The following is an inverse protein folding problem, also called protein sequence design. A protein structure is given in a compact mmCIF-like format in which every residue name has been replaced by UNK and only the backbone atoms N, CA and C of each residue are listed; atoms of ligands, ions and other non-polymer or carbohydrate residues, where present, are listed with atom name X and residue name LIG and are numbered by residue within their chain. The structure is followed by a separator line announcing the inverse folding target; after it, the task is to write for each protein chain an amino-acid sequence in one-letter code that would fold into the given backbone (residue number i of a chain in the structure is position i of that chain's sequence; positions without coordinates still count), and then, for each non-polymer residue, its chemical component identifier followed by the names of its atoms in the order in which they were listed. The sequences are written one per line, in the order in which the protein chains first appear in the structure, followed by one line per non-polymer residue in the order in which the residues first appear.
data_IF_896215907803
#
_entry.id   IF_896215907803
#
_cell.length_a   1.000
_cell.length_b   1.000
_cell.length_c   1.000
_cell.angle_alpha   90.00
_cell.angle_beta   90.00
_cell.angle_gamma   90.00
#
_symmetry.space_group_name_H-M   'P 1'
#
loop_
_entity.id
_entity.type
_entity.pdbx_description
1 polymer ?
#
# COMPACT_ATOMS: atom_id res chain seq x y z
N UNK A 1 5.64 -13.70 32.50
CA UNK A 1 6.90 -13.92 31.34
C UNK A 1 6.20 -12.76 30.20
N UNK A 2 6.81 -11.46 30.25
CA UNK A 2 6.42 -10.24 29.22
C UNK A 2 7.18 -10.63 27.63
N UNK A 3 6.29 -11.20 26.95
CA UNK A 3 6.35 -11.07 25.22
C UNK A 3 7.04 -9.87 24.73
N UNK A 4 8.42 -9.89 24.20
CA UNK A 4 9.19 -9.53 24.03
C UNK A 4 8.69 -8.14 22.51
N UNK A 5 8.51 -6.83 22.69
CA UNK A 5 7.88 -6.24 21.69
C UNK A 5 8.74 -6.45 21.09
N UNK A 6 8.23 -6.80 19.35
CA UNK A 6 9.48 -7.16 18.61
C UNK A 6 10.33 -6.08 17.74
N UNK A 7 11.60 -6.08 17.56
CA UNK A 7 12.13 -5.13 17.34
C UNK A 7 11.98 -4.55 15.72
N UNK A 8 11.79 -3.31 15.93
CA UNK A 8 11.55 -2.26 14.58
C UNK A 8 12.41 -3.56 13.72
N UNK A 9 11.35 -3.80 12.68
CA UNK A 9 11.22 -4.15 11.27
C UNK A 9 11.57 -3.18 9.84
N UNK A 10 12.60 -2.11 10.29
CA UNK A 10 12.74 -1.18 9.67
C UNK A 10 12.22 -1.80 8.29
N UNK A 11 12.04 -0.54 7.35
CA UNK A 11 12.05 -1.73 5.65
C UNK A 11 13.68 -1.46 5.06
N UNK A 12 14.45 -1.14 5.65
CA UNK A 12 15.58 -1.04 5.40
C UNK A 12 16.19 -2.46 5.53
N UNK A 13 15.46 -3.36 6.45
CA UNK A 13 15.61 -4.89 6.51
C UNK A 13 15.29 -5.62 5.04
N UNK A 14 14.16 -5.11 4.91
CA UNK A 14 12.68 -5.48 3.67
C UNK A 14 13.05 -5.08 1.92
N UNK A 15 13.63 -3.83 2.09
CA UNK A 15 14.20 -3.33 1.30
C UNK A 15 15.31 -2.91 1.60
N UNK A 16 16.38 -4.05 0.41
CA UNK A 16 17.67 -3.77 -0.01
C UNK A 16 18.04 -2.56 -1.07
N UNK A 17 16.52 -2.16 -1.72
CA UNK A 17 16.24 -1.49 -2.66
C UNK A 17 15.69 0.60 -2.17
N UNK A 18 15.45 0.26 -0.57
CA UNK A 18 15.24 1.73 -0.05
C UNK A 18 15.82 2.94 -0.53
N UNK A 19 17.17 2.69 -0.86
CA UNK A 19 18.05 3.64 -1.58
C UNK A 19 17.27 5.29 -1.89
N UNK A 20 16.34 4.85 -2.66
CA UNK A 20 15.71 5.97 -3.14
C UNK A 20 14.69 6.91 -2.17
N UNK A 21 14.48 6.21 -1.12
CA UNK A 21 13.75 7.03 0.16
C UNK A 21 14.92 7.86 0.56
N UNK A 22 14.50 9.59 0.74
CA UNK A 22 15.53 10.14 1.62
C UNK A 22 14.97 10.54 2.74
N UNK A 23 15.39 10.72 3.84
CA UNK A 23 14.76 11.31 5.18
C UNK A 23 14.53 12.31 4.82
N UNK A 24 13.40 12.98 5.70
CA UNK A 24 13.08 14.01 5.27
C UNK A 24 13.69 14.93 6.31
N UNK A 25 14.86 16.28 5.63
CA UNK A 25 15.41 17.12 6.47
C UNK A 25 14.52 17.29 7.95
N UNK A 26 14.62 17.66 9.10
CA UNK A 26 14.19 18.65 9.88
C UNK A 26 13.14 17.58 10.84
N UNK A 27 12.71 15.76 10.18
CA UNK A 27 11.68 15.52 10.79
C UNK A 27 11.53 15.55 12.06
N UNK A 28 12.54 15.60 12.66
CA UNK A 28 12.34 15.72 14.11
C UNK A 28 11.80 17.05 14.81
N UNK A 29 11.92 17.76 13.85
CA UNK A 29 11.19 18.92 14.75
C UNK A 29 9.44 19.12 14.14
N UNK A 30 9.42 17.98 13.84
CA UNK A 30 7.49 18.22 13.23
C UNK A 30 6.89 18.42 14.61
N UNK A 31 5.84 19.29 14.81
CA UNK A 31 4.91 18.66 16.17
C UNK A 31 4.25 18.18 15.75
N UNK A 32 2.74 17.33 16.77
CA UNK A 32 1.89 16.94 16.25
C UNK A 32 0.88 17.03 15.54
N UNK A 33 0.56 16.58 13.83
CA UNK A 33 -0.44 17.65 12.83
C UNK A 33 0.28 18.07 12.65
N UNK A 34 1.38 18.61 11.96
CA UNK A 34 2.54 18.91 11.12
C UNK A 34 2.93 18.11 9.88
N UNK A 35 2.61 18.68 8.41
CA UNK A 35 2.83 18.32 7.59
C UNK A 35 4.10 18.93 6.76
N UNK A 36 4.93 18.00 6.21
CA UNK A 36 6.49 18.42 5.86
C UNK A 36 6.02 19.04 4.51
N UNK A 37 6.84 20.34 4.25
CA UNK A 37 6.67 21.05 2.79
C UNK A 37 6.46 20.36 1.08
N UNK A 38 7.27 19.29 1.49
CA UNK A 38 7.43 18.11 0.53
C UNK A 38 7.05 17.09 0.43
N UNK A 39 6.21 16.37 -0.35
CA UNK A 39 5.67 14.97 -0.26
C UNK A 39 6.58 14.44 -1.28
N UNK A 40 6.27 12.89 -0.92
CA UNK A 40 7.43 12.39 -1.31
C UNK A 40 6.67 11.66 -2.61
N UNK A 41 7.51 11.43 -3.83
CA UNK A 41 7.26 11.61 -5.47
C UNK A 41 7.85 9.82 -5.59
N UNK A 42 7.40 8.83 -5.90
CA UNK A 42 8.04 7.86 -6.61
C UNK A 42 7.64 7.83 -8.06
N UNK A 43 8.50 6.92 -9.61
CA UNK A 43 7.89 6.76 -10.15
C UNK A 43 7.15 5.31 -9.81
N UNK A 44 6.11 5.19 -11.07
CA UNK A 44 5.04 3.61 -10.31
C UNK A 44 5.88 2.30 -10.46
N UNK A 45 6.95 2.48 -11.19
CA UNK A 45 7.67 1.10 -11.67
C UNK A 45 8.53 0.83 -9.94
N UNK A 46 9.31 2.22 -9.32
CA UNK A 46 9.56 2.29 -8.13
C UNK A 46 8.41 1.72 -7.16
N UNK A 47 7.55 2.10 -7.11
CA UNK A 47 6.71 2.28 -5.95
C UNK A 47 5.88 0.37 -6.08
N UNK A 48 6.23 -0.54 -7.61
CA UNK A 48 5.64 -1.78 -7.63
C UNK A 48 6.73 -2.46 -7.15
N UNK A 49 8.28 -1.57 -7.15
CA UNK A 49 9.22 -3.22 -6.67
C UNK A 49 9.47 -2.87 -4.76
N UNK A 50 8.88 -1.65 -4.53
CA UNK A 50 9.06 -1.35 -3.16
C UNK A 50 7.27 -2.17 -2.59
N UNK A 51 6.32 -2.31 -3.59
CA UNK A 51 4.91 -3.23 -3.48
C UNK A 51 5.46 -4.34 -2.96
N UNK A 52 5.84 -5.09 -3.85
CA UNK A 52 6.64 -6.41 -3.92
C UNK A 52 7.20 -7.08 -2.95
N UNK A 53 7.65 -5.85 -2.43
CA UNK A 53 8.69 -5.93 -0.62
C UNK A 53 7.67 -6.29 0.51
N UNK A 54 6.56 -5.41 0.15
CA UNK A 54 5.44 -5.61 1.20
C UNK A 54 4.15 -6.68 1.15
N UNK A 55 4.30 -6.73 -0.02
CA UNK A 55 3.10 -7.57 -0.69
C UNK A 55 2.98 -9.01 0.39
N UNK A 56 3.82 -9.95 0.63
CA UNK A 56 3.65 -10.59 1.95
C UNK A 56 3.79 -10.84 2.91
N UNK A 57 3.90 -9.25 3.60
CA UNK A 57 3.36 -9.14 4.55
C UNK A 57 1.38 -8.19 4.79
N UNK A 58 1.43 -8.37 3.97
CA UNK A 58 -0.53 -7.88 3.37
C UNK A 58 -0.91 -9.16 3.33
N UNK A 59 -0.43 -10.35 2.52
CA UNK A 59 -0.81 -11.67 2.47
C UNK A 59 -1.26 -12.66 3.61
N UNK A 60 0.00 -12.43 4.72
CA UNK A 60 0.36 -12.54 5.61
C UNK A 60 0.63 -14.13 5.15
N UNK A 61 1.83 -13.71 4.21
CA UNK A 61 2.67 -15.01 3.40
C UNK A 61 4.05 -14.91 4.11
N UNK A 62 4.83 -16.24 4.52
CA UNK A 62 6.13 -16.37 5.73
C UNK A 62 6.94 -15.65 3.75
N UNK A 63 8.11 -14.84 4.29
CA UNK A 63 9.52 -14.43 3.38
C UNK A 63 9.55 -15.70 2.25
N UNK A 64 9.67 -16.79 3.19
CA UNK A 64 10.30 -17.88 2.30
C UNK A 64 9.80 -19.35 1.68
N UNK A 65 8.27 -19.00 1.85
CA UNK A 65 7.24 -19.46 1.23
C UNK A 65 6.64 -19.08 -0.23
N UNK A 66 6.07 -19.86 -0.92
CA UNK A 66 5.76 -19.43 -2.35
C UNK A 66 5.14 -18.40 -2.40
N UNK A 67 4.87 -17.42 -3.35
CA UNK A 67 4.37 -16.12 -3.13
C UNK A 67 2.90 -16.47 -4.36
N UNK A 68 2.66 -17.77 -4.32
CA UNK A 68 0.78 -18.07 -4.32
C UNK A 68 0.39 -18.60 -3.42
N UNK A 69 -0.82 -17.89 -3.45
CA UNK A 69 -1.91 -18.48 -1.99
C UNK A 69 -3.23 -18.40 -3.11
N UNK A 70 -3.96 -19.52 -2.33
CA UNK A 70 -5.28 -19.77 -2.58
C UNK A 70 -6.13 -19.08 -1.78
N UNK A 71 -7.14 -18.21 -2.05
CA UNK A 71 -8.31 -17.78 -1.21
C UNK A 71 -9.38 -18.83 -1.45
N UNK A 72 -10.10 -18.77 -0.26
CA UNK A 72 -11.24 -19.64 -0.16
C UNK A 72 -12.67 -19.11 0.18
N UNK A 73 -13.81 -19.25 -0.30
CA UNK A 73 -15.00 -18.91 -0.51
C UNK A 73 -15.68 -19.28 -0.65
N UNK A 74 -16.98 -20.22 0.28
CA UNK A 74 -17.75 -21.33 0.17
C UNK A 74 -17.58 -21.88 -0.42
N UNK A 75 -16.76 -22.78 -0.16
CA UNK A 75 -15.95 -23.78 -1.06
C UNK A 75 -15.63 -23.48 -2.78
N UNK A 76 -15.75 -21.88 -3.00
CA UNK A 76 -15.07 -21.81 -3.95
C UNK A 76 -13.44 -21.64 -4.11
N UNK A 77 -12.31 -21.72 -4.97
CA UNK A 77 -10.71 -21.27 -5.02
C UNK A 77 -10.46 -20.58 -5.65
N UNK A 78 -10.47 -19.59 -5.44
CA UNK A 78 -9.06 -18.68 -6.45
C UNK A 78 -7.43 -18.51 -5.79
N UNK A 79 -6.81 -19.14 -6.90
CA UNK A 79 -5.59 -19.08 -6.81
C UNK A 79 -4.91 -17.42 -7.22
N UNK A 80 -3.89 -16.87 -6.36
CA UNK A 80 -3.35 -15.28 -6.12
C UNK A 80 -2.15 -15.62 -6.51
N UNK A 81 -1.50 -14.65 -7.28
CA UNK A 81 0.11 -15.08 -7.25
C UNK A 81 0.40 -13.62 -7.38
N UNK A 82 0.82 -13.61 -5.68
CA UNK A 82 1.60 -11.93 -5.00
C UNK A 82 2.34 -11.78 -5.69
N UNK A 83 2.76 -12.27 -6.11
CA UNK A 83 4.42 -11.97 -6.79
C UNK A 83 4.17 -11.00 -8.24
N UNK A 84 2.83 -11.36 -8.93
CA UNK A 84 2.68 -10.71 -9.66
C UNK A 84 2.12 -8.84 -9.67
N UNK A 85 1.84 -8.44 -8.41
CA UNK A 85 1.45 -7.40 -8.11
C UNK A 85 1.85 -6.47 -8.48
N UNK A 86 1.47 -5.55 -9.17
CA UNK A 86 1.86 -4.32 -9.64
C UNK A 86 0.62 -2.58 -9.71
N UNK A 87 1.47 -1.72 -10.01
CA UNK A 87 1.09 -0.37 -9.59
C UNK A 87 1.36 0.25 -10.81
N UNK A 88 0.13 0.93 -11.44
CA UNK A 88 0.02 1.94 -12.17
C UNK A 88 -0.33 3.55 -11.82
N UNK A 89 -0.15 4.00 -12.42
CA UNK A 89 -0.26 5.69 -12.05
C UNK A 89 -0.81 6.36 -13.13
N UNK A 90 -2.37 6.94 -13.20
CA UNK A 90 -2.46 8.03 -14.15
C UNK A 90 -3.10 8.95 -13.13
N UNK A 91 -3.14 10.38 -13.50
CA UNK A 91 -3.78 11.51 -12.77
C UNK A 91 -5.13 11.28 -11.65
N UNK A 92 -4.77 11.54 -10.81
CA UNK A 92 -6.08 11.07 -9.66
C UNK A 92 -6.66 9.13 -9.72
N UNK A 93 -5.40 8.25 -10.16
CA UNK A 93 -5.78 6.96 -10.21
C UNK A 93 -4.65 6.34 -10.33
N UNK A 94 -4.82 5.17 -9.08
CA UNK A 94 -3.90 4.02 -8.58
C UNK A 94 -4.48 3.00 -9.11
N UNK A 95 -3.81 2.09 -10.31
CA UNK A 95 -4.29 0.71 -10.41
C UNK A 95 -3.56 -0.34 -10.28
N UNK A 96 -4.07 -1.38 -9.45
CA UNK A 96 -3.47 -2.45 -8.42
C UNK A 96 -3.76 -3.39 -9.62
N UNK A 97 -2.75 -4.26 -10.00
CA UNK A 97 -3.18 -5.58 -11.19
C UNK A 97 -2.17 -6.93 -10.09
N UNK A 98 -2.71 -7.98 -10.17
CA UNK A 98 -2.64 -8.80 -9.45
C UNK A 98 -2.90 -10.02 -10.89
N UNK A 99 -2.58 -11.36 -10.58
CA UNK A 99 -2.66 -12.61 -11.67
C UNK A 99 -3.20 -13.52 -10.72
N UNK A 100 -4.88 -13.82 -10.97
CA UNK A 100 -5.32 -15.13 -10.65
C UNK A 100 -6.11 -16.16 -11.44
N UNK A 101 -6.48 -17.36 -10.76
CA UNK A 101 -6.48 -18.25 -11.49
C UNK A 101 -8.10 -19.67 -10.73
N UNK A 102 -8.38 -19.76 -11.39
CA UNK A 102 -9.42 -21.10 -10.76
C UNK A 102 -9.37 -22.46 -12.05
N UNK A 103 -10.09 -22.89 -11.34
CA UNK A 103 -9.89 -24.46 -12.39
C UNK A 103 -11.53 -23.92 -13.89
N UNK A 104 -12.19 -22.95 -14.01
CA UNK A 104 -13.37 -22.46 -14.17
C UNK A 104 -12.53 -21.52 -15.01
N UNK A 105 -11.39 -21.23 -15.32
CA UNK A 105 -10.28 -20.15 -15.94
C UNK A 105 -9.73 -21.21 -16.94
N UNK A 106 -9.80 -20.99 -17.72
CA UNK A 106 -8.95 -21.98 -19.24
C UNK A 106 -7.11 -20.94 -19.07
N UNK A 107 -6.98 -20.48 -18.60
CA UNK A 107 -5.62 -19.36 -18.17
C UNK A 107 -6.01 -18.69 -17.14
N UNK A 108 -5.12 -18.14 -16.48
CA UNK A 108 -4.66 -16.92 -15.66
C UNK A 108 -4.86 -15.63 -15.83
N UNK A 109 -6.12 -15.20 -15.26
CA UNK A 109 -6.46 -13.69 -15.79
C UNK A 109 -5.57 -12.71 -14.84
N UNK A 110 -5.67 -11.50 -15.25
CA UNK A 110 -4.99 -10.23 -14.97
C UNK A 110 -5.97 -9.62 -14.40
N UNK A 111 -6.14 -9.39 -13.03
CA UNK A 111 -7.35 -8.57 -12.81
C UNK A 111 -6.53 -6.91 -12.22
N UNK A 112 -7.29 -5.89 -12.61
CA UNK A 112 -6.94 -5.04 -12.47
C UNK A 112 -8.42 -3.77 -11.25
N UNK A 113 -7.20 -3.70 -10.26
CA UNK A 113 -8.16 -2.92 -9.10
C UNK A 113 -7.60 -1.21 -9.38
N UNK A 114 -8.69 -0.03 -9.86
CA UNK A 114 -8.77 0.81 -9.95
C UNK A 114 -9.07 1.67 -8.57
N UNK A 115 -8.14 2.51 -8.31
CA UNK A 115 -8.35 3.32 -6.80
C UNK A 115 -8.35 4.84 -7.26
N UNK A 116 -10.22 5.48 -7.47
CA UNK A 116 -9.83 7.64 -7.37
C UNK A 116 -8.62 7.59 -5.73
N UNK A 117 -7.72 8.50 -6.23
CA UNK A 117 -7.28 9.23 -4.62
C UNK A 117 -7.49 10.93 -5.51
N UNK A 118 -6.09 11.72 -4.65
CA UNK A 118 -6.31 12.96 -5.25
C UNK A 118 -5.10 13.01 -6.41
N UNK A 119 -4.85 14.10 -6.82
CA UNK A 119 -3.87 14.29 -7.66
C UNK A 119 -2.83 15.18 -6.72
N UNK A 120 -1.48 14.97 -7.87
CA UNK A 120 -0.65 15.82 -7.25
C UNK A 120 -0.69 17.45 -6.52
N UNK A 121 -1.52 17.77 -7.39
CA UNK A 121 -1.95 19.17 -7.32
C UNK A 121 -3.16 19.44 -6.31
N UNK A 122 -4.11 18.36 -5.82
CA UNK A 122 -5.23 18.62 -5.23
C UNK A 122 -4.76 17.24 -4.37
N UNK A 123 -4.06 16.57 -3.41
CA UNK A 123 -3.80 15.56 -3.09
C UNK A 123 -5.07 15.42 -1.47
N UNK A 124 -6.04 14.82 -1.88
CA UNK A 124 -6.98 14.16 -0.95
C UNK A 124 -6.68 13.35 0.44
N UNK A 125 -7.10 13.49 1.15
CA UNK A 125 -6.16 12.39 2.33
C UNK A 125 -6.29 11.14 2.45
N UNK A 126 -6.55 10.29 3.24
CA UNK A 126 -6.79 8.89 2.49
C UNK A 126 -8.01 8.22 2.79
N UNK A 127 -8.49 8.99 1.48
CA UNK A 127 -9.65 8.71 1.06
C UNK A 127 -9.04 7.70 -0.38
N UNK A 128 -9.49 6.85 -0.57
CA UNK A 128 -9.42 6.44 -1.97
C UNK A 128 -11.08 5.70 -2.27
N UNK A 129 -11.39 5.43 -3.53
CA UNK A 129 -12.48 4.34 -3.61
C UNK A 129 -12.29 3.44 -4.85
N UNK A 130 -12.86 2.82 -5.00
CA UNK A 130 -12.91 1.48 -6.51
C UNK A 130 -14.49 1.14 -6.74
N UNK A 131 -14.29 0.25 -7.97
CA UNK A 131 -15.73 0.00 -8.39
C UNK A 131 -15.91 -1.00 -7.15
N UNK A 132 -17.69 -0.84 -7.50
CA UNK A 132 -18.20 -1.92 -6.81
C UNK A 132 -17.94 -3.39 -7.78
N UNK A 133 -17.95 -3.31 -9.38
CA UNK A 133 -17.61 -4.60 -9.79
C UNK A 133 -16.81 -4.02 -10.23
N UNK A 134 -15.51 -5.03 -10.66
CA UNK A 134 -14.05 -5.44 -11.86
C UNK A 134 -14.43 -5.54 -12.70
N UNK A 135 -13.74 -5.39 -14.20
CA UNK A 135 -13.75 -5.65 -15.26
C UNK A 135 -12.79 -6.64 -14.98
N UNK A 136 -12.66 -8.12 -16.13
CA UNK A 136 -12.62 -9.19 -15.84
C UNK A 136 -13.83 -10.06 -16.03
N UNK A 137 -13.08 -11.40 -16.22
CA UNK A 137 -13.39 -12.64 -16.23
C UNK A 137 -14.91 -12.83 -15.20
N UNK A 138 -16.29 -12.92 -15.42
CA UNK A 138 -17.15 -13.27 -14.63
C UNK A 138 -17.06 -13.64 -13.35
N UNK A 139 -16.08 -15.37 -13.57
CA UNK A 139 -16.72 -16.48 -12.30
C UNK A 139 -15.22 -15.55 -11.66
N UNK A 140 -14.70 -14.91 -11.86
CA UNK A 140 -13.03 -14.58 -10.91
C UNK A 140 -14.59 -12.77 -10.19
N UNK A 141 -15.11 -12.28 -11.42
CA UNK A 141 -15.33 -10.57 -10.60
C UNK A 141 -16.64 -10.67 -10.21
N UNK A 142 -17.28 -11.22 -10.54
CA UNK A 142 -18.40 -12.06 -9.88
C UNK A 142 -18.78 -12.27 -8.41
N UNK A 143 -17.06 -13.05 -7.90
CA UNK A 143 -17.57 -13.68 -6.51
C UNK A 143 -15.88 -12.70 -5.66
N UNK A 144 -15.21 -12.61 -6.03
CA UNK A 144 -14.17 -12.14 -5.16
C UNK A 144 -13.16 -10.44 -5.96
N UNK A 145 -14.52 -9.96 -6.57
CA UNK A 145 -14.13 -8.20 -6.67
C UNK A 145 -14.25 -7.62 -5.01
N UNK A 146 -14.78 -8.18 -4.01
CA UNK A 146 -14.42 -7.40 -2.47
C UNK A 146 -13.23 -7.89 -2.16
N UNK A 147 -12.60 -8.95 -2.19
CA UNK A 147 -11.57 -9.55 -1.71
C UNK A 147 -10.64 -8.97 -2.51
N UNK A 148 -10.36 -9.16 -3.56
CA UNK A 148 -9.66 -8.46 -4.55
C UNK A 148 -8.99 -6.46 -4.23
N UNK A 149 -10.16 -6.08 -4.42
CA UNK A 149 -10.51 -5.06 -3.41
C UNK A 149 -9.72 -4.31 -2.24
N UNK A 150 -10.19 -5.31 -1.20
CA UNK A 150 -9.57 -5.44 -0.18
C UNK A 150 -7.72 -5.40 0.00
N UNK A 151 -7.77 -6.52 -0.53
CA UNK A 151 -6.04 -6.87 -0.98
C UNK A 151 -5.31 -5.73 -1.09
N UNK A 152 -5.72 -5.28 -2.12
CA UNK A 152 -4.66 -4.43 -2.61
C UNK A 152 -5.04 -2.95 -2.43
N UNK A 153 -6.26 -2.53 -1.45
CA UNK A 153 -6.32 -1.34 -0.79
C UNK A 153 -5.14 -1.51 0.47
N UNK A 154 -4.89 -2.63 1.15
CA UNK A 154 -4.43 -2.72 2.22
C UNK A 154 -3.05 -2.54 1.55
N UNK A 155 -2.60 -3.00 0.68
CA UNK A 155 -1.18 -3.45 0.09
C UNK A 155 -0.62 -1.72 -0.43
N UNK A 156 -1.55 -0.94 -0.91
CA UNK A 156 -1.44 0.65 -0.90
C UNK A 156 -1.21 1.04 0.28
N UNK A 157 -2.29 0.93 1.49
CA UNK A 157 -1.82 1.87 2.86
C UNK A 157 -0.44 1.22 3.36
N UNK A 158 -0.13 -0.04 3.05
CA UNK A 158 0.81 -0.68 3.96
C UNK A 158 1.92 -0.10 3.20
N UNK A 159 2.24 0.28 1.65
CA UNK A 159 2.99 0.85 0.80
C UNK A 159 3.15 1.92 1.96
N UNK A 160 2.28 3.01 1.94
CA UNK A 160 1.94 4.45 2.42
C UNK A 160 2.60 4.47 3.92
N UNK A 161 2.23 3.85 4.71
CA UNK A 161 2.63 3.44 5.73
C UNK A 161 4.33 3.32 6.08
N UNK A 162 4.78 2.43 5.64
CA UNK A 162 6.20 1.90 5.40
C UNK A 162 6.82 2.77 4.84
N UNK A 163 6.25 3.71 3.72
CA UNK A 163 7.57 4.86 3.64
C UNK A 163 7.39 6.02 4.00
N UNK A 164 6.58 6.39 4.83
CA UNK A 164 6.51 7.66 5.42
C UNK A 164 7.29 6.77 6.93
N UNK A 165 7.21 6.10 7.23
CA UNK A 165 7.73 5.53 8.56
C UNK A 165 9.65 6.03 8.38
N UNK A 166 9.72 5.79 7.07
CA UNK A 166 11.39 5.88 7.04
C UNK A 166 11.76 7.07 6.38
N UNK A 167 10.94 7.79 6.29
CA UNK A 167 11.03 9.41 5.97
C UNK A 167 11.58 9.91 6.80
N UNK A 168 11.24 9.45 8.70
CA UNK A 168 12.00 9.88 9.53
C UNK A 168 10.94 9.55 11.01
N UNK A 169 10.94 10.58 11.80
CA UNK A 169 10.17 10.33 13.38
C UNK A 169 10.14 12.26 13.56
N UNK A 170 8.92 12.50 13.64
CA UNK A 170 8.60 13.40 14.64
C UNK A 170 9.16 13.96 15.65
N UNK A 171 8.71 15.06 16.48
CA UNK A 171 9.34 15.63 17.55
C UNK A 171 9.22 14.84 18.66
N UNK A 172 8.24 14.17 18.95
CA UNK A 172 7.81 12.95 19.76
C UNK A 172 8.66 11.54 19.69
N UNK A 173 9.23 11.30 18.58
CA UNK A 173 10.06 10.18 18.62
C UNK A 173 9.24 9.18 17.55
N UNK A 174 7.96 9.79 16.77
CA UNK A 174 6.76 9.06 16.15
C UNK A 174 7.24 8.63 15.35
N UNK A 175 7.37 7.31 14.24
CA UNK A 175 7.75 7.51 12.86
C UNK A 175 5.97 8.71 12.09
N UNK A 176 6.53 9.38 11.03
CA UNK A 176 5.54 9.72 10.41
C UNK A 176 4.71 8.78 9.88
N UNK A 177 3.58 9.39 9.53
CA UNK A 177 1.96 8.67 8.60
C UNK A 177 1.98 8.94 7.24
N UNK A 178 0.90 8.48 6.73
CA UNK A 178 0.60 8.71 5.75
C UNK A 178 -0.63 9.70 6.27
N UNK A 179 -0.61 11.15 5.55
CA UNK A 179 -1.60 12.26 6.16
C UNK A 179 -2.06 12.31 4.31
N UNK A 180 -1.92 12.02 3.04
CA UNK A 180 -2.41 11.87 1.95
C UNK A 180 -1.39 10.93 0.81
N UNK A 181 -2.63 10.33 -0.19
CA UNK A 181 -2.45 9.92 -1.07
C UNK A 181 -2.55 10.14 -2.58
N UNK A 182 -1.90 10.13 -3.18
CA UNK A 182 -2.30 10.82 -4.57
C UNK A 182 -1.59 10.12 -5.75
N UNK A 183 -1.83 10.20 -7.21
CA UNK A 183 -1.42 9.88 -8.37
C UNK A 183 -1.06 10.85 -9.73
N UNK A 184 -0.36 10.85 -9.75
CA UNK A 184 0.23 11.43 -10.94
C UNK A 184 0.28 10.86 -12.55
N UNK A 185 1.13 11.14 -13.75
CA UNK A 185 1.22 10.28 -14.85
C UNK A 185 2.52 9.05 -14.26
N UNK A 186 2.11 8.45 -14.38
CA UNK A 186 3.04 7.17 -13.96
C UNK A 186 4.09 7.58 -12.53
N UNK A 187 3.56 8.64 -11.62
CA UNK A 187 4.25 8.56 -10.50
C UNK A 187 3.04 8.22 -9.37
N UNK A 188 3.06 7.66 -8.12
CA UNK A 188 2.56 7.77 -7.10
C UNK A 188 2.87 8.73 -5.76
N UNK A 189 2.53 9.30 -5.57
CA UNK A 189 2.43 10.14 -4.41
C UNK A 189 2.07 10.08 -2.82
N UNK A 190 2.38 10.54 -2.09
CA UNK A 190 2.58 10.36 -0.41
C UNK A 190 2.91 11.52 0.22
N UNK A 191 1.99 12.22 0.94
CA UNK A 191 2.54 13.39 1.72
C UNK A 191 2.45 12.68 2.91
N UNK A 192 3.71 13.04 3.87
CA UNK A 192 3.81 12.05 5.45
C UNK A 192 3.17 13.07 5.74
N UNK A 193 2.79 13.27 7.37
CA UNK A 193 2.49 13.99 8.67
C UNK A 193 2.90 13.23 9.62
N UNK A 194 3.14 14.32 10.47
CA UNK A 194 3.34 14.01 12.09
C UNK A 194 1.73 13.67 12.87
N UNK A 195 1.94 12.16 14.04
CA UNK A 195 0.78 12.43 14.11
C UNK A 195 -0.51 13.29 14.76
N UNK A 196 -1.47 13.01 15.09
CA UNK A 196 -2.04 13.90 16.05
C UNK A 196 -1.91 13.17 17.40
N UNK A 197 -1.49 14.38 17.92
CA UNK A 197 -2.04 14.08 19.69
C UNK A 197 -3.74 14.50 20.18
N UNK A 198 -3.86 13.12 20.24
CA UNK A 198 -5.19 13.36 20.77
C UNK A 198 -5.80 13.25 22.55
N UNK A 199 -4.51 13.11 23.12
CA UNK A 199 -4.30 12.83 24.51
C UNK A 199 -4.83 14.09 25.61
N UNK A 200 -4.60 15.07 24.83
CA UNK A 200 -5.55 16.28 25.36
C UNK A 200 -6.90 16.43 25.22
N UNK A 201 -7.85 15.83 24.25
CA UNK A 201 -8.77 15.18 24.24
C UNK A 201 -9.85 15.24 25.44
N UNK A 202 -9.51 15.70 26.10
CA UNK A 202 -10.80 15.51 27.68
C UNK A 202 -12.19 15.47 27.15
N UNK A 203 -13.22 14.36 27.02
CA UNK A 203 -14.48 14.20 27.21
C UNK A 203 -15.07 15.32 28.57
#
# INVERSE_FOLDING_TARGET
MAAGVGKATGLSAVLKDASTLKAIRGAERLKPGDVPKKGVTLKAAEATRLLRSVIRFVADVPADSSPIVVWEQEGSELWVDISTVSLTCIPGVIRVAVKVGCDQLPEPAMITVPFGVGTPEAPTGLVMSSLSRLDGPEVVTGRWTAALTAFTWEAILELASRMCAELGRDATGLPLIPGSIAAGSQTFVVQPMARNDLSGLRR
#
